data_IF_333249642439
#
_entry.id   IF_333249642439
#
_cell.length_a   1.000
_cell.length_b   1.000
_cell.length_c   1.000
_cell.angle_alpha   90.00
_cell.angle_beta   90.00
_cell.angle_gamma   90.00
#
_symmetry.space_group_name_H-M   'P 1'
#
loop_
_entity.id
_entity.type
_entity.pdbx_description
1 polymer ?
#
# COMPACT_ATOMS: atom_id res chain seq x y z
N UNK A 1 8.33 36.39 9.42
CA UNK A 1 7.90 34.96 8.96
C UNK A 1 6.90 36.00 7.35
N UNK A 2 5.99 36.41 7.88
CA UNK A 2 5.39 36.49 6.67
C UNK A 2 5.65 37.07 5.25
N UNK A 3 6.46 38.24 5.66
CA UNK A 3 6.87 38.66 4.40
C UNK A 3 7.76 37.76 3.34
N UNK A 4 8.67 36.98 4.20
CA UNK A 4 9.44 35.98 3.70
C UNK A 4 8.50 34.98 3.30
N UNK A 5 7.32 34.47 3.31
CA UNK A 5 6.33 33.59 3.36
C UNK A 5 5.60 33.55 1.92
N UNK A 6 5.21 35.25 1.44
CA UNK A 6 4.15 35.73 0.73
C UNK A 6 5.21 35.81 -0.22
N UNK A 7 6.77 36.24 -0.30
CA UNK A 7 7.76 36.21 -1.36
C UNK A 7 8.13 35.00 -2.08
N UNK A 8 8.05 33.86 -1.25
CA UNK A 8 8.14 32.50 -1.37
C UNK A 8 6.82 31.81 -1.99
N UNK A 9 5.71 32.25 -2.07
CA UNK A 9 4.92 31.98 -2.23
C UNK A 9 4.24 32.73 -4.01
N UNK A 10 4.82 33.90 -4.21
CA UNK A 10 4.93 35.16 -4.91
C UNK A 10 6.04 34.56 -6.22
N UNK A 11 6.62 34.15 -5.46
CA UNK A 11 8.26 34.16 -6.93
C UNK A 11 7.88 32.35 -7.15
N UNK A 12 7.00 31.65 -6.77
CA UNK A 12 6.74 30.46 -7.29
C UNK A 12 5.85 29.99 -8.12
N UNK A 13 6.47 29.56 -9.63
CA UNK A 13 5.27 28.94 -10.52
C UNK A 13 4.90 28.27 -10.62
N UNK A 14 3.01 27.95 -9.98
CA UNK A 14 2.58 27.05 -10.25
C UNK A 14 2.12 26.56 -10.90
N UNK A 15 2.02 25.13 -11.54
CA UNK A 15 1.13 25.61 -12.80
C UNK A 15 -0.23 25.06 -12.35
N UNK A 16 -1.21 25.78 -13.51
CA UNK A 16 -2.49 26.29 -13.08
C UNK A 16 -3.61 24.81 -12.74
N UNK A 17 -3.19 23.58 -12.95
CA UNK A 17 -3.88 22.51 -12.76
C UNK A 17 -3.66 22.06 -11.53
N UNK A 18 -4.32 21.63 -10.16
CA UNK A 18 -4.01 20.73 -9.48
C UNK A 18 -3.79 19.22 -9.71
N UNK A 19 -3.51 18.36 -9.38
CA UNK A 19 -3.10 17.09 -9.64
C UNK A 19 -4.29 15.92 -9.36
N UNK A 20 -5.25 16.13 -10.34
CA UNK A 20 -6.65 15.29 -10.14
C UNK A 20 -5.70 13.69 -10.43
N UNK A 21 -5.83 13.30 -9.21
CA UNK A 21 -5.66 11.47 -9.72
C UNK A 21 -5.80 10.59 -10.54
N UNK A 22 -7.45 10.85 -10.84
CA UNK A 22 -8.77 10.35 -11.55
C UNK A 22 -9.16 11.23 -12.76
N UNK A 23 -8.70 12.60 -12.94
CA UNK A 23 -9.17 13.20 -14.08
C UNK A 23 -7.96 13.84 -15.03
N UNK A 24 -7.60 12.94 -15.91
CA UNK A 24 -6.58 13.10 -17.17
C UNK A 24 -6.62 11.98 -18.16
N UNK A 25 -7.37 12.78 -19.20
CA UNK A 25 -7.30 11.89 -20.72
C UNK A 25 -7.40 10.22 -20.86
N UNK A 26 -8.02 10.44 -21.75
CA UNK A 26 -9.06 9.18 -22.56
C UNK A 26 -7.70 9.24 -23.64
N UNK A 27 -7.09 10.04 -23.99
CA UNK A 27 -5.78 9.85 -24.74
C UNK A 27 -4.67 9.37 -24.61
N UNK A 28 -4.83 8.00 -25.14
CA UNK A 28 -3.04 7.40 -25.39
C UNK A 28 -2.58 8.09 -26.20
N UNK A 29 -1.24 8.65 -25.59
CA UNK A 29 -0.24 9.72 -26.85
C UNK A 29 0.15 10.89 -26.03
N UNK A 30 -0.17 11.50 -24.89
CA UNK A 30 0.99 12.48 -24.30
C UNK A 30 1.90 12.43 -23.38
N UNK A 31 2.83 11.93 -23.51
CA UNK A 31 3.90 12.52 -22.37
C UNK A 31 3.53 13.82 -21.57
N UNK A 32 2.84 13.37 -20.22
CA UNK A 32 2.24 13.86 -19.42
C UNK A 32 3.52 14.61 -18.49
N UNK A 33 4.21 15.92 -19.05
CA UNK A 33 5.19 16.43 -18.17
C UNK A 33 4.22 16.65 -17.06
N UNK A 34 4.97 16.09 -15.92
CA UNK A 34 4.52 16.59 -14.39
C UNK A 34 5.22 17.89 -14.80
N UNK A 35 4.16 18.92 -14.19
CA UNK A 35 5.13 20.30 -14.03
C UNK A 35 6.19 20.13 -12.64
N UNK A 36 7.03 20.89 -13.25
CA UNK A 36 7.95 20.45 -11.77
C UNK A 36 7.72 21.40 -10.57
N UNK A 37 6.69 20.70 -9.84
CA UNK A 37 6.22 21.55 -8.67
C UNK A 37 7.33 21.33 -6.94
N UNK A 38 8.61 20.82 -7.71
CA UNK A 38 10.03 20.89 -6.63
C UNK A 38 10.32 21.93 -6.01
N UNK A 39 9.81 23.23 -6.51
CA UNK A 39 10.09 24.79 -5.96
C UNK A 39 9.48 24.53 -4.76
N UNK A 40 8.02 23.98 -5.16
CA UNK A 40 7.13 24.16 -3.73
C UNK A 40 7.75 23.35 -2.33
N UNK A 41 8.03 22.24 -2.49
CA UNK A 41 8.90 21.60 -1.24
C UNK A 41 10.00 22.33 -0.78
N UNK A 42 10.83 23.00 -1.77
CA UNK A 42 11.98 24.12 -1.49
C UNK A 42 11.65 25.23 -0.53
N UNK A 43 10.30 25.78 -0.85
CA UNK A 43 10.16 26.88 0.02
C UNK A 43 9.78 26.86 1.49
N UNK A 44 8.80 25.33 1.11
CA UNK A 44 8.68 24.69 2.59
C UNK A 44 10.18 24.65 3.49
N UNK A 45 11.09 23.84 2.67
CA UNK A 45 12.19 23.76 3.35
C UNK A 45 13.55 24.74 3.63
N UNK A 46 13.37 25.65 2.78
CA UNK A 46 14.11 26.75 3.14
C UNK A 46 13.90 27.39 4.38
N UNK A 47 12.16 27.69 4.27
CA UNK A 47 11.31 28.34 5.54
C UNK A 47 11.93 27.76 6.97
N UNK A 48 11.97 26.38 7.17
CA UNK A 48 12.30 25.16 8.16
C UNK A 48 13.87 25.68 8.00
N UNK A 49 14.78 26.16 7.37
CA UNK A 49 16.05 26.35 7.39
C UNK A 49 16.65 27.36 7.92
N UNK A 50 15.76 28.14 7.61
CA UNK A 50 16.21 29.86 7.81
C UNK A 50 15.80 30.22 9.48
N UNK A 51 14.68 29.73 9.60
CA UNK A 51 13.71 30.20 10.80
C UNK A 51 13.70 29.13 11.87
N UNK A 52 13.90 27.89 11.71
CA UNK A 52 14.15 27.20 12.86
C UNK A 52 15.29 27.03 14.18
N UNK A 53 16.91 27.35 12.89
CA UNK A 53 17.56 27.45 13.85
C UNK A 53 17.55 29.07 14.91
N UNK A 54 16.71 29.76 14.35
CA UNK A 54 16.33 31.61 15.06
C UNK A 54 15.60 31.15 15.59
N UNK A 55 14.43 30.64 15.97
CA UNK A 55 13.53 30.08 17.29
C UNK A 55 14.27 29.52 17.86
N UNK A 56 14.99 28.45 17.65
CA UNK A 56 16.19 27.55 18.76
C UNK A 56 16.99 29.04 19.26
N UNK A 57 18.07 30.07 18.49
CA UNK A 57 18.62 30.80 19.31
C UNK A 57 18.03 31.36 20.49
N UNK A 58 16.85 31.75 19.60
CA UNK A 58 15.87 33.41 20.63
C UNK A 58 15.62 32.29 21.54
N UNK A 59 14.41 31.18 21.59
CA UNK A 59 14.59 30.36 22.51
C UNK A 59 15.36 30.17 23.64
N UNK A 60 17.14 29.85 23.57
CA UNK A 60 18.08 30.11 24.12
C UNK A 60 18.60 31.22 24.88
N UNK A 61 18.51 32.27 24.04
CA UNK A 61 18.16 33.67 24.81
C UNK A 61 17.44 34.16 25.17
N UNK A 62 15.84 34.06 25.35
CA UNK A 62 15.22 34.27 26.17
C UNK A 62 15.36 33.65 27.64
N UNK A 63 15.64 31.96 27.19
CA UNK A 63 16.07 31.40 28.89
C UNK A 63 17.41 31.95 29.48
N UNK A 64 17.91 32.45 28.57
CA UNK A 64 19.42 33.33 29.59
C UNK A 64 19.29 34.20 30.11
N UNK A 65 18.34 35.47 29.54
CA UNK A 65 17.79 36.52 29.54
C UNK A 65 17.35 36.70 31.24
N UNK A 66 16.10 35.76 30.99
CA UNK A 66 15.28 35.36 32.06
C UNK A 66 15.85 34.61 33.12
N UNK A 67 16.89 34.33 32.97
CA UNK A 67 17.85 33.31 33.73
C UNK A 67 17.32 31.80 34.16
N UNK A 68 16.23 31.29 32.95
CA UNK A 68 16.43 29.66 33.79
C UNK A 68 17.83 28.95 33.10
N UNK A 69 17.91 27.86 34.34
CA UNK A 69 19.09 27.23 33.79
C UNK A 69 18.62 25.99 32.81
N UNK A 70 18.84 26.36 32.10
CA UNK A 70 18.57 25.08 30.57
C UNK A 70 19.72 24.67 30.26
N UNK A 71 20.39 23.28 30.81
CA UNK A 71 21.41 22.49 30.78
C UNK A 71 21.48 22.54 29.10
N UNK A 72 20.63 21.94 28.47
CA UNK A 72 20.61 21.83 27.12
C UNK A 72 21.35 23.19 26.16
N UNK A 73 20.29 24.00 26.12
CA UNK A 73 20.57 25.30 25.80
C UNK A 73 21.75 26.10 25.59
N UNK A 74 22.80 26.30 26.52
CA UNK A 74 23.73 27.14 26.84
C UNK A 74 24.89 27.12 25.27
N UNK A 75 25.42 28.42 24.68
CA UNK A 75 26.29 27.46 24.07
C UNK A 75 27.31 27.27 24.29
N UNK A 76 28.45 26.19 24.11
CA UNK A 76 29.88 25.51 24.39
C UNK A 76 30.72 26.94 24.49
N UNK A 77 30.47 27.34 25.51
CA UNK A 77 31.79 28.87 25.33
C UNK A 77 31.31 29.54 27.02
N UNK A 78 29.96 29.55 27.68
CA UNK A 78 29.91 30.52 28.87
C UNK A 78 30.83 29.90 30.10
N UNK A 79 31.27 31.01 30.74
CA UNK A 79 32.29 30.79 31.64
C UNK A 79 31.40 30.56 32.95
N UNK A 80 31.60 29.54 33.14
CA UNK A 80 30.69 29.03 34.62
C UNK A 80 30.69 29.96 36.15
N UNK A 81 30.51 30.72 36.40
CA UNK A 81 30.14 31.77 37.55
C UNK A 81 30.44 30.81 38.77
N UNK A 82 30.94 29.47 38.98
CA UNK A 82 31.15 29.04 40.51
C UNK A 82 32.81 29.04 40.46
N UNK A 83 33.78 30.15 39.98
CA UNK A 83 35.17 29.49 40.49
C UNK A 83 35.96 31.07 41.34
N UNK A 84 35.82 31.01 42.08
CA UNK A 84 36.91 31.80 43.59
C UNK A 84 36.79 31.44 44.63
N UNK A 85 37.86 30.44 45.51
CA UNK A 85 38.97 31.11 45.54
C UNK A 85 40.00 29.72 46.29
N UNK A 86 41.22 29.78 45.45
CA UNK A 86 42.29 29.25 46.06
C UNK A 86 43.07 29.59 47.02
N UNK A 87 43.56 28.36 47.97
CA UNK A 87 44.21 28.68 48.79
C UNK A 87 44.87 27.84 49.98
N UNK A 88 46.03 27.38 50.26
CA UNK A 88 46.51 26.31 50.93
C UNK A 88 46.47 26.96 52.54
N UNK A 89 46.82 24.84 53.07
CA UNK A 89 47.80 24.91 54.02
C UNK A 89 46.52 24.06 54.76
N UNK A 90 47.46 22.70 55.89
CA UNK A 90 47.03 21.85 56.23
C UNK A 90 47.44 22.36 58.05
N UNK A 91 47.41 21.44 59.38
CA UNK A 91 46.48 20.86 59.80
C UNK A 91 45.77 21.36 61.30
N UNK A 92 44.97 20.69 62.18
CA UNK A 92 44.94 20.39 63.70
C UNK A 92 43.58 21.27 63.87
N UNK A 93 43.42 20.81 65.38
CA UNK A 93 42.53 20.82 65.95
C UNK A 93 40.85 20.80 66.28
N UNK A 94 40.47 20.01 66.44
CA UNK A 94 38.92 20.09 67.75
C UNK A 94 38.06 21.39 67.93
N UNK A 95 36.63 21.07 67.93
CA UNK A 95 35.84 20.88 69.02
C UNK A 95 34.60 21.52 68.29
N UNK A 96 33.41 19.96 69.16
CA UNK A 96 31.82 20.34 69.00
C UNK A 96 30.52 20.90 68.15
N UNK A 97 30.18 19.82 67.65
CA UNK A 97 28.79 19.69 67.52
C UNK A 97 27.85 21.17 67.43
N UNK A 98 27.20 21.46 66.09
CA UNK A 98 26.05 22.07 66.24
C UNK A 98 25.22 20.82 64.96
N UNK A 99 24.00 20.43 65.47
CA UNK A 99 23.60 20.15 64.63
C UNK A 99 22.55 21.02 64.10
N UNK A 100 22.67 21.37 62.44
CA UNK A 100 20.96 22.51 62.06
C UNK A 100 21.21 21.82 60.45
N UNK A 101 19.72 21.57 60.37
CA UNK A 101 19.33 20.45 58.84
C UNK A 101 18.96 21.52 58.10
N UNK A 102 19.48 21.30 57.25
CA UNK A 102 18.92 21.41 55.64
C UNK A 102 19.75 20.42 54.50
N UNK A 103 19.22 19.51 54.45
CA UNK A 103 19.34 18.70 52.79
C UNK A 103 18.72 19.62 51.67
N UNK A 104 19.73 20.08 51.42
CA UNK A 104 19.44 20.92 49.67
C UNK A 104 19.87 19.34 48.79
N UNK A 105 19.01 18.19 48.83
CA UNK A 105 18.17 17.34 47.26
C UNK A 105 18.43 18.39 46.32
N UNK A 106 18.78 18.16 45.30
CA UNK A 106 18.95 18.96 43.89
C UNK A 106 17.80 18.13 43.64
N UNK A 107 16.26 18.61 43.98
CA UNK A 107 14.99 18.13 43.33
C UNK A 107 15.27 18.04 42.11
N UNK A 108 14.77 17.26 41.01
CA UNK A 108 14.83 17.10 39.62
C UNK A 108 13.17 17.85 39.53
N UNK A 109 12.20 17.91 40.44
CA UNK A 109 11.36 18.46 39.83
C UNK A 109 10.83 20.16 39.79
N UNK A 110 11.92 21.14 40.30
CA UNK A 110 11.83 22.25 40.11
C UNK A 110 12.41 22.92 38.46
N UNK A 111 13.17 21.92 38.06
CA UNK A 111 13.67 21.94 36.43
C UNK A 111 12.58 21.71 35.28
N UNK A 112 11.83 21.09 35.87
CA UNK A 112 10.39 20.68 34.86
C UNK A 112 9.60 21.57 34.41
N UNK A 113 9.12 22.41 36.00
CA UNK A 113 7.75 23.28 36.25
C UNK A 113 8.69 24.44 35.85
N UNK A 114 10.17 24.95 36.04
CA UNK A 114 10.59 26.44 35.48
C UNK A 114 10.77 26.15 33.80
N UNK A 115 11.07 24.65 32.95
CA UNK A 115 10.92 24.62 31.34
C UNK A 115 9.70 24.18 31.14
N UNK A 116 8.50 24.25 31.85
CA UNK A 116 7.09 24.30 31.48
C UNK A 116 6.60 26.11 31.37
N UNK A 117 7.48 26.35 32.25
CA UNK A 117 6.86 28.30 32.58
C UNK A 117 7.38 29.26 31.27
N UNK A 118 9.15 28.49 31.16
CA UNK A 118 9.76 29.07 29.94
C UNK A 118 9.20 28.82 28.52
N UNK A 119 8.38 27.50 28.59
CA UNK A 119 7.76 27.17 27.15
C UNK A 119 6.43 28.15 26.51
N UNK A 120 5.48 28.13 28.21
CA UNK A 120 4.18 28.90 28.23
C UNK A 120 5.09 30.58 28.14
N UNK A 121 5.96 30.89 28.46
CA UNK A 121 6.24 32.23 28.01
C UNK A 121 6.66 32.20 26.76
N UNK A 122 7.72 31.78 26.37
CA UNK A 122 8.01 31.28 24.86
C UNK A 122 6.85 31.48 23.60
N UNK A 123 5.85 30.58 24.09
CA UNK A 123 4.58 30.14 23.27
C UNK A 123 3.46 31.57 22.99
N UNK A 124 3.70 32.93 24.07
CA UNK A 124 3.17 33.99 24.25
C UNK A 124 3.73 34.82 23.39
N UNK A 125 5.20 34.93 23.32
CA UNK A 125 6.32 35.56 23.03
C UNK A 125 5.80 35.92 21.09
N UNK A 126 6.12 34.53 20.94
CA UNK A 126 5.84 33.82 19.42
C UNK A 126 4.79 33.72 19.07
N UNK A 127 3.92 33.51 19.52
CA UNK A 127 2.30 33.60 19.32
C UNK A 127 2.23 34.52 17.40
N UNK A 128 1.38 33.28 17.09
CA UNK A 128 0.99 33.91 15.62
C UNK A 128 2.03 33.42 14.62
N UNK A 129 3.69 33.38 14.83
CA UNK A 129 4.52 32.85 13.60
C UNK A 129 4.14 31.63 13.23
N UNK A 130 3.23 30.84 14.03
CA UNK A 130 3.01 29.41 13.43
C UNK A 130 2.16 29.57 12.12
N UNK A 131 1.07 30.18 12.59
CA UNK A 131 0.36 30.61 10.88
C UNK A 131 1.18 31.13 9.80
N UNK A 132 2.17 31.48 9.60
CA UNK A 132 3.00 31.51 8.73
C UNK A 132 3.49 30.38 8.38
N UNK A 133 3.59 29.37 8.85
CA UNK A 133 4.44 27.99 8.49
C UNK A 133 3.08 27.27 8.23
N UNK A 134 1.95 27.30 9.09
CA UNK A 134 0.21 26.57 8.33
C UNK A 134 0.16 27.06 6.77
N UNK A 135 0.33 28.54 7.11
CA UNK A 135 -0.18 29.15 5.35
C UNK A 135 1.13 28.85 4.11
N UNK A 136 2.16 28.53 4.45
CA UNK A 136 2.87 27.58 3.73
C UNK A 136 2.49 26.13 3.56
N UNK A 137 2.55 25.24 4.44
CA UNK A 137 1.87 23.89 4.35
C UNK A 137 0.71 23.92 3.16
N UNK A 138 -0.74 24.46 3.73
CA UNK A 138 -1.77 24.31 3.51
C UNK A 138 -1.54 24.91 1.80
N UNK A 139 -0.72 26.48 1.06
CA UNK A 139 -0.39 26.96 -0.09
C UNK A 139 0.07 25.52 -0.96
N UNK A 140 1.36 24.43 -0.08
CA UNK A 140 1.73 23.38 -0.74
C UNK A 140 0.90 22.29 -1.12
N UNK A 141 0.22 22.41 -0.41
CA UNK A 141 -1.06 21.03 -0.59
C UNK A 141 -1.60 21.28 -1.29
N UNK A 142 -2.20 22.99 -1.64
CA UNK A 142 -2.96 23.08 -2.88
C UNK A 142 -2.60 22.84 -4.14
N UNK A 143 -1.60 23.58 -4.03
CA UNK A 143 -0.71 23.08 -5.36
C UNK A 143 -0.60 21.60 -6.39
N UNK A 144 0.34 20.46 -5.09
CA UNK A 144 0.75 19.12 -4.85
C UNK A 144 0.42 18.18 -3.50
N UNK A 145 -0.71 17.95 -3.79
CA UNK A 145 -0.89 17.22 -2.49
C UNK A 145 0.35 15.92 -2.03
N UNK A 146 0.95 15.98 -3.07
CA UNK A 146 2.01 14.86 -2.98
C UNK A 146 3.42 15.35 -2.05
N UNK A 147 3.13 16.50 -2.56
CA UNK A 147 4.24 17.50 -1.87
C UNK A 147 4.21 17.03 -0.24
N UNK A 148 3.28 17.07 0.31
CA UNK A 148 3.30 16.42 1.80
C UNK A 148 4.23 15.45 2.14
N UNK A 149 4.02 14.76 1.60
CA UNK A 149 5.50 13.08 1.48
C UNK A 149 7.09 14.23 1.78
N UNK A 150 7.40 15.01 1.04
CA UNK A 150 8.42 15.33 1.49
C UNK A 150 8.93 15.98 2.30
N UNK A 151 7.69 17.14 2.28
CA UNK A 151 7.31 18.08 3.41
C UNK A 151 7.65 17.44 4.88
N UNK A 152 7.15 16.40 4.99
CA UNK A 152 6.79 15.60 6.07
C UNK A 152 8.09 14.94 6.67
N UNK A 153 8.94 14.14 5.65
CA UNK A 153 9.93 14.09 5.78
C UNK A 153 11.11 14.53 5.92
N UNK A 154 11.19 16.24 5.63
CA UNK A 154 11.98 17.24 5.67
C UNK A 154 11.55 17.39 7.74
N UNK A 155 10.33 17.57 8.38
CA UNK A 155 9.64 17.93 9.15
C UNK A 155 10.45 17.30 10.43
N UNK A 156 10.31 15.62 9.87
CA UNK A 156 10.53 14.64 10.85
C UNK A 156 12.22 14.69 11.18
N UNK A 157 12.85 15.42 9.93
CA UNK A 157 14.37 15.40 10.10
C UNK A 157 14.68 16.58 11.14
N UNK A 158 13.86 17.66 11.26
CA UNK A 158 13.98 18.57 12.17
C UNK A 158 13.69 18.10 13.54
N UNK A 159 12.22 17.40 13.70
CA UNK A 159 11.93 16.91 15.19
C UNK A 159 12.76 15.60 15.72
N UNK A 160 14.04 14.89 14.68
CA UNK A 160 15.07 14.06 14.91
C UNK A 160 16.14 14.93 15.48
N UNK A 161 16.88 16.04 15.29
CA UNK A 161 17.29 16.51 15.88
C UNK A 161 17.47 16.94 16.83
N UNK A 162 18.96 16.94 17.65
CA UNK A 162 18.82 17.41 19.00
C UNK A 162 18.83 18.26 19.92
N UNK A 163 18.61 19.43 18.89
CA UNK A 163 18.37 20.74 19.06
C UNK A 163 16.93 21.36 19.49
N UNK A 164 16.05 20.44 18.42
CA UNK A 164 14.47 20.71 18.69
C UNK A 164 14.47 20.41 19.97
N UNK A 165 14.97 19.53 20.57
CA UNK A 165 14.32 18.59 22.46
C UNK A 165 15.17 19.49 23.47
N UNK A 166 15.69 20.48 23.05
CA UNK A 166 16.33 21.78 23.76
C UNK A 166 14.91 23.31 23.92
N UNK A 167 14.11 23.11 23.04
CA UNK A 167 13.31 24.22 22.76
C UNK A 167 12.14 23.77 22.46
N UNK A 168 11.42 23.42 23.46
CA UNK A 168 10.53 22.83 23.97
C UNK A 168 9.13 23.88 22.63
N UNK A 169 8.79 25.16 23.04
CA UNK A 169 8.18 25.65 21.56
C UNK A 169 8.33 24.90 20.50
N UNK A 170 9.66 24.76 20.06
CA UNK A 170 10.08 24.78 18.39
C UNK A 170 9.67 23.61 18.16
N UNK A 171 9.89 22.30 19.20
CA UNK A 171 9.68 21.22 18.74
C UNK A 171 7.78 20.76 18.76
N UNK A 172 7.22 21.82 19.75
CA UNK A 172 5.73 21.86 19.59
C UNK A 172 4.92 22.67 18.17
N UNK A 173 6.08 23.27 17.47
CA UNK A 173 5.67 23.97 16.52
C UNK A 173 5.76 22.57 15.15
N UNK A 174 6.50 22.18 15.13
CA UNK A 174 7.08 20.79 14.54
C UNK A 174 6.08 20.00 14.27
N UNK A 175 5.36 19.54 15.43
CA UNK A 175 5.06 18.49 15.58
C UNK A 175 3.33 18.71 15.24
N UNK A 176 3.16 20.05 15.56
CA UNK A 176 2.04 20.17 14.44
C UNK A 176 2.43 20.57 13.17
N UNK A 177 3.28 20.52 13.36
CA UNK A 177 3.46 21.43 11.25
C UNK A 177 3.54 19.59 10.89
N UNK A 178 4.08 18.41 11.54
CA UNK A 178 4.51 16.98 11.08
C UNK A 178 2.42 16.60 10.99
N UNK A 179 1.95 17.04 12.23
CA UNK A 179 0.35 17.16 12.25
C UNK A 179 -0.29 17.15 11.20
N UNK A 180 -0.08 18.16 11.01
CA UNK A 180 -0.87 19.15 10.03
C UNK A 180 -0.85 18.54 8.51
N UNK A 181 0.17 18.16 8.23
CA UNK A 181 0.63 17.61 7.29
C UNK A 181 0.33 16.55 6.85
N UNK A 182 0.54 15.32 8.03
CA UNK A 182 -0.26 14.17 7.95
C UNK A 182 -1.71 14.09 7.62
N UNK A 183 -2.32 15.26 7.99
CA UNK A 183 -4.05 15.14 7.88
C UNK A 183 -4.24 15.88 6.63
N UNK A 184 -3.91 16.22 5.98
CA UNK A 184 -3.68 16.59 4.71
C UNK A 184 -3.52 15.85 3.46
N UNK A 185 -2.48 15.10 3.89
CA UNK A 185 -1.81 13.79 3.02
C UNK A 185 -2.62 13.01 2.85
N UNK A 186 -3.41 12.29 4.38
CA UNK A 186 -4.42 11.77 4.43
C UNK A 186 -5.72 11.69 4.08
N UNK A 187 -6.27 13.71 3.72
CA UNK A 187 -7.61 13.78 3.21
C UNK A 187 -7.54 13.53 1.86
N UNK A 188 -5.73 13.76 1.52
CA UNK A 188 -5.73 13.47 -0.74
C UNK A 188 -6.09 11.70 -0.43
N UNK A 189 -5.66 10.51 0.15
CA UNK A 189 -5.60 9.81 0.19
C UNK A 189 -7.18 8.93 0.43
N UNK A 190 -8.06 10.17 1.48
CA UNK A 190 -9.34 9.29 1.48
C UNK A 190 -10.39 9.59 0.15
N UNK A 191 -9.67 10.93 -0.51
CA UNK A 191 -10.88 11.48 -1.91
C UNK A 191 -10.21 10.45 -3.14
N UNK A 192 -8.77 10.21 -2.85
CA UNK A 192 -8.67 9.23 -3.75
C UNK A 192 -9.29 7.75 -3.78
N UNK A 193 -9.77 6.95 -2.41
CA UNK A 193 -10.51 5.71 -2.30
C UNK A 193 -11.67 6.40 -2.03
N UNK A 194 -12.08 7.47 -2.26
CA UNK A 194 -13.84 7.68 -2.45
C UNK A 194 -13.92 7.78 -4.31
N UNK A 195 -13.01 8.24 -4.46
CA UNK A 195 -12.66 8.06 -6.39
C UNK A 195 -13.19 6.91 -6.69
N UNK A 196 -12.22 6.06 -6.04
CA UNK A 196 -12.26 4.35 -6.96
C UNK A 196 -13.48 3.40 -6.00
N UNK A 197 -14.30 4.00 -5.24
CA UNK A 197 -15.44 3.37 -4.81
C UNK A 197 -16.34 3.96 -5.77
N UNK A 198 -16.71 5.22 -6.35
CA UNK A 198 -17.53 5.72 -6.97
C UNK A 198 -17.53 5.51 -8.06
N UNK A 199 -16.41 4.33 -8.69
CA UNK A 199 -16.27 3.67 -9.97
C UNK A 199 -17.27 2.50 -10.40
N UNK A 200 -17.78 2.34 -9.09
CA UNK A 200 -18.85 0.81 -8.68
C UNK A 200 -19.65 1.07 -9.37
N UNK A 201 -20.32 2.58 -9.80
CA UNK A 201 -21.87 2.89 -10.25
C UNK A 201 -21.45 2.85 -12.23
N UNK A 202 -20.74 3.16 -12.65
CA UNK A 202 -20.30 3.48 -14.19
C UNK A 202 -19.45 2.39 -14.92
N UNK A 203 -20.41 2.43 -15.92
CA UNK A 203 -19.89 1.58 -17.26
C UNK A 203 -20.08 -0.18 -17.10
N UNK A 204 -20.02 -0.41 -18.49
CA UNK A 204 -20.47 -2.20 -18.35
C UNK A 204 -19.36 -2.13 -18.28
N UNK A 205 -19.24 -3.18 -17.27
CA UNK A 205 -18.02 -3.49 -16.28
C UNK A 205 -17.11 -4.85 -16.83
N UNK A 206 -16.59 -4.67 -18.33
CA UNK A 206 -16.09 -5.49 -18.71
C UNK A 206 -14.50 -4.73 -19.07
N UNK A 207 -13.57 -5.29 -18.89
CA UNK A 207 -11.68 -5.15 -18.81
C UNK A 207 -11.22 -4.20 -18.07
N UNK A 208 -10.11 -3.95 -18.48
CA UNK A 208 -9.04 -3.30 -17.03
C UNK A 208 -9.79 -1.86 -16.44
N UNK A 209 -9.99 -1.78 -14.86
CA UNK A 209 -10.38 -0.74 -14.57
C UNK A 209 -9.40 0.36 -14.49
N UNK A 210 -10.17 1.60 -15.01
CA UNK A 210 -8.92 2.85 -15.21
C UNK A 210 -8.11 3.08 -13.84
N UNK A 211 -8.22 2.76 -12.84
CA UNK A 211 -7.82 2.86 -11.57
C UNK A 211 -6.66 2.40 -11.35
N UNK A 212 -6.84 0.80 -11.96
CA UNK A 212 -5.67 -0.43 -11.59
C UNK A 212 -4.09 0.54 -12.42
N UNK A 213 -4.07 0.78 -13.79
CA UNK A 213 -2.59 1.41 -14.18
C UNK A 213 -2.31 2.75 -13.87
N UNK A 214 -3.50 3.51 -13.07
CA UNK A 214 -3.16 4.75 -12.78
C UNK A 214 -2.39 4.75 -11.32
N UNK A 215 -2.56 3.41 -10.58
CA UNK A 215 -2.33 2.90 -9.04
C UNK A 215 -0.68 3.04 -9.39
N UNK A 216 0.15 2.61 -10.16
CA UNK A 216 1.73 2.47 -10.67
C UNK A 216 2.08 3.55 -10.93
N UNK A 217 1.71 4.48 -11.68
CA UNK A 217 1.59 5.80 -12.05
C UNK A 217 1.56 6.52 -10.88
N UNK A 218 0.88 6.61 -9.49
CA UNK A 218 0.90 7.32 -8.31
C UNK A 218 1.86 6.62 -7.57
N UNK A 219 1.71 5.25 -7.51
CA UNK A 219 3.15 5.21 -6.73
C UNK A 219 4.61 5.57 -7.16
N UNK A 220 4.81 5.45 -8.58
CA UNK A 220 6.29 5.80 -8.87
C UNK A 220 6.12 7.39 -8.61
N UNK A 221 5.27 8.02 -8.63
CA UNK A 221 5.82 9.93 -8.06
C UNK A 221 5.48 9.69 -6.83
N UNK A 222 4.70 8.72 -5.64
CA UNK A 222 5.19 8.48 -3.91
C UNK A 222 6.47 8.11 -3.91
N UNK A 223 7.03 7.03 -4.50
CA UNK A 223 8.45 6.79 -4.49
C UNK A 223 9.62 7.75 -4.77
N UNK A 224 9.31 8.56 -5.68
CA UNK A 224 10.33 9.69 -5.78
C UNK A 224 10.26 10.83 -4.80
N UNK A 225 9.27 10.86 -4.22
CA UNK A 225 9.22 12.18 -3.59
C UNK A 225 9.85 11.35 -1.67
N UNK A 226 9.62 10.15 -1.48
CA UNK A 226 10.46 9.81 -0.10
C UNK A 226 11.73 9.54 -0.05
N UNK A 227 12.24 9.29 -0.88
CA UNK A 227 13.44 9.46 -1.09
C UNK A 227 14.70 9.63 0.48
N UNK A 228 14.84 8.86 1.11
CA UNK A 228 15.92 9.04 2.87
C UNK A 228 15.15 10.01 3.50
N UNK A 229 13.53 9.22 3.39
CA UNK A 229 12.41 9.54 4.90
C UNK A 229 12.00 8.52 5.67
N UNK A 230 11.49 8.24 6.46
CA UNK A 230 10.47 7.52 6.96
C UNK A 230 9.52 6.96 5.82
N UNK A 231 9.31 5.75 5.62
CA UNK A 231 7.91 5.03 4.92
C UNK A 231 6.76 4.84 5.59
N UNK A 232 6.94 5.12 7.01
CA UNK A 232 5.27 4.80 7.72
C UNK A 232 4.22 5.64 7.05
N UNK A 233 4.18 6.54 6.64
CA UNK A 233 3.14 7.58 5.98
C UNK A 233 2.55 7.10 4.87
N UNK A 234 3.68 6.63 3.65
CA UNK A 234 3.36 6.29 2.59
C UNK A 234 3.02 4.74 2.47
N UNK A 235 3.38 4.23 3.40
CA UNK A 235 2.99 2.26 3.50
C UNK A 235 1.98 2.02 4.47
N UNK A 236 1.15 3.25 5.13
CA UNK A 236 0.04 3.48 5.89
C UNK A 236 -0.84 3.93 4.15
N UNK A 237 -0.66 4.24 3.61
CA UNK A 237 -1.07 4.91 2.68
C UNK A 237 -1.62 3.97 1.25
N UNK A 238 -0.55 3.30 1.23
CA UNK A 238 -0.96 2.39 -0.15
C UNK A 238 -1.80 1.34 0.41
N UNK A 239 -1.44 0.84 1.81
CA UNK A 239 -2.41 -0.38 2.39
C UNK A 239 -3.85 0.11 2.54
N UNK A 240 -3.89 1.37 2.76
CA UNK A 240 -5.23 2.19 2.48
C UNK A 240 -5.57 2.07 0.80
N UNK A 241 -5.59 2.64 -0.08
CA UNK A 241 -5.46 2.77 -1.94
C UNK A 241 -5.54 1.38 -1.90
N UNK A 242 -4.71 0.44 -2.06
CA UNK A 242 -4.76 -0.98 -2.76
C UNK A 242 -6.06 -2.14 -1.58
N UNK A 243 -5.93 -1.61 -0.57
CA UNK A 243 -7.13 -2.49 -0.07
C UNK A 243 -8.83 -2.02 -0.69
N UNK A 244 -8.82 -0.43 -0.58
CA UNK A 244 -9.77 -0.27 -1.08
C UNK A 244 -10.04 -0.43 -2.48
N UNK A 245 -9.03 -0.30 -3.62
CA UNK A 245 -8.79 -1.00 -4.96
C UNK A 245 -9.29 -2.71 -5.44
N UNK A 246 -8.72 -3.54 -4.34
CA UNK A 246 -8.85 -4.74 -4.25
C UNK A 246 -10.77 -5.01 -4.03
N UNK A 247 -11.06 -4.52 -2.97
CA UNK A 247 -12.28 -4.42 -2.16
C UNK A 247 -13.42 -4.06 -3.29
N UNK A 248 -13.33 -2.75 -4.11
CA UNK A 248 -13.94 -2.44 -4.61
C UNK A 248 -13.81 -3.16 -5.92
N UNK A 249 -12.75 -3.95 -6.63
CA UNK A 249 -12.87 -4.84 -7.65
C UNK A 249 -13.49 -6.14 -7.74
N UNK A 250 -13.27 -7.29 -6.10
CA UNK A 250 -14.54 -7.73 -6.16
C UNK A 250 -15.91 -7.43 -5.70
N UNK A 251 -16.09 -5.97 -5.60
CA UNK A 251 -17.60 -6.09 -5.32
C UNK A 251 -18.33 -5.64 -7.41
N UNK A 252 -17.20 -5.05 -7.66
CA UNK A 252 -17.32 -5.03 -9.03
C UNK A 252 -17.77 -6.47 -9.32
N UNK A 253 -16.80 -7.36 -9.64
CA UNK A 253 -16.32 -8.28 -10.36
C UNK A 253 -17.83 -9.42 -9.85
N UNK A 254 -18.48 -8.91 -8.82
CA UNK A 254 -19.70 -9.88 -8.18
C UNK A 254 -20.73 -9.29 -8.82
N UNK A 255 -20.90 -8.27 -9.36
CA UNK A 255 -22.08 -7.40 -9.76
C UNK A 255 -22.51 -8.51 -11.20
N UNK A 256 -21.98 -8.94 -11.95
CA UNK A 256 -22.05 -10.70 -12.87
C UNK A 256 -21.47 -11.24 -12.75
N UNK A 257 -22.10 -12.45 -12.06
CA UNK A 257 -21.30 -13.68 -11.83
C UNK A 257 -21.21 -14.27 -12.99
N UNK A 258 -21.77 -14.08 -13.90
CA UNK A 258 -20.89 -14.82 -15.41
C UNK A 258 -19.54 -14.10 -16.12
N UNK A 259 -19.35 -13.03 -15.70
CA UNK A 259 -17.75 -12.19 -16.04
C UNK A 259 -16.94 -12.15 -15.18
N UNK A 260 -17.28 -12.52 -13.77
CA UNK A 260 -16.72 -12.23 -12.60
C UNK A 260 -15.37 -12.63 -12.42
N UNK A 261 -14.87 -14.11 -12.90
CA UNK A 261 -13.63 -14.45 -12.73
C UNK A 261 -12.76 -13.89 -14.20
N UNK A 262 -13.25 -13.39 -15.06
CA UNK A 262 -12.56 -12.73 -16.09
C UNK A 262 -12.60 -11.29 -15.70
N UNK A 263 -13.26 -10.10 -14.92
CA UNK A 263 -12.82 -9.00 -14.51
C UNK A 263 -11.92 -9.16 -13.43
N UNK A 264 -11.77 -10.05 -12.87
CA UNK A 264 -10.55 -10.20 -11.90
C UNK A 264 -9.37 -10.70 -12.15
N UNK A 265 -9.41 -12.01 -13.42
CA UNK A 265 -8.21 -12.21 -14.25
C UNK A 265 -7.58 -11.19 -15.17
N UNK A 266 -8.32 -10.36 -15.88
CA UNK A 266 -7.87 -9.00 -16.20
C UNK A 266 -7.22 -8.16 -15.01
N UNK A 267 -8.28 -7.93 -14.55
CA UNK A 267 -7.75 -6.47 -13.52
C UNK A 267 -6.48 -6.57 -12.78
N UNK A 268 -6.31 -8.10 -12.21
CA UNK A 268 -5.17 -8.76 -11.19
C UNK A 268 -4.03 -8.66 -11.96
N UNK A 269 -4.07 -9.47 -13.04
CA UNK A 269 -2.31 -9.72 -14.26
C UNK A 269 -2.47 -8.22 -14.78
N UNK A 270 -3.31 -6.98 -14.83
CA UNK A 270 -2.91 -5.82 -15.11
C UNK A 270 -2.11 -4.97 -14.01
N UNK A 271 -2.70 -5.29 -13.16
CA UNK A 271 -2.20 -4.52 -11.57
C UNK A 271 -1.03 -4.89 -11.55
N UNK A 272 -0.46 -6.64 -11.59
CA UNK A 272 1.00 -7.13 -11.58
C UNK A 272 2.07 -6.52 -12.61
N UNK A 273 1.24 -6.36 -13.60
CA UNK A 273 2.29 -6.07 -14.81
C UNK A 273 2.80 -4.62 -14.73
N UNK A 274 1.75 -3.71 -14.28
CA UNK A 274 1.95 -2.27 -13.63
C UNK A 274 2.82 -2.02 -12.90
N UNK A 275 2.76 -3.01 -11.66
CA UNK A 275 3.07 -2.67 -10.01
C UNK A 275 4.82 -3.59 -10.09
N UNK A 276 5.12 -4.56 -10.75
CA UNK A 276 6.39 -5.31 -11.03
C UNK A 276 7.72 -4.74 -10.99
N UNK A 277 8.18 -3.42 -11.43
CA UNK A 277 9.42 -2.52 -10.98
C UNK A 277 9.12 -2.31 -9.56
N UNK A 278 8.19 -1.49 -8.81
CA UNK A 278 8.01 -1.26 -7.70
C UNK A 278 7.60 -2.30 -6.89
N UNK A 279 7.18 -3.57 -7.11
CA UNK A 279 6.98 -4.75 -5.95
C UNK A 279 8.25 -5.05 -5.66
N UNK A 280 9.32 -5.07 -6.70
CA UNK A 280 10.87 -5.41 -6.31
C UNK A 280 11.77 -4.41 -5.48
N UNK A 281 11.15 -3.48 -5.28
CA UNK A 281 11.97 -2.19 -4.36
C UNK A 281 11.50 -1.65 -3.41
N UNK A 282 9.92 -2.10 -3.35
CA UNK A 282 9.20 -1.44 -1.91
C UNK A 282 8.73 -2.58 -1.41
N UNK A 283 8.68 -3.27 -0.04
CA UNK A 283 8.48 -4.20 0.63
C UNK A 283 6.58 -4.40 0.61
N UNK A 284 6.18 -3.06 1.14
CA UNK A 284 4.57 -3.19 0.96
C UNK A 284 4.00 -3.46 -0.45
N UNK A 285 4.56 -2.92 -1.06
CA UNK A 285 3.96 -3.18 -2.73
C UNK A 285 4.13 -4.61 -2.58
N UNK A 286 5.29 -5.40 -2.49
CA UNK A 286 5.30 -6.90 -2.78
C UNK A 286 4.63 -7.37 -2.31
N UNK A 287 3.69 -7.50 -0.72
CA UNK A 287 3.01 -7.83 0.02
C UNK A 287 1.25 -7.85 -1.24
N UNK A 288 0.93 -6.68 -1.60
CA UNK A 288 -0.04 -6.63 -2.69
C UNK A 288 0.08 -7.32 -3.89
N UNK A 289 1.76 -7.06 -4.47
CA UNK A 289 1.67 -7.85 -5.73
C UNK A 289 1.48 -9.58 -5.43
N UNK A 290 2.10 -10.01 -4.07
CA UNK A 290 1.71 -11.58 -4.14
C UNK A 290 -0.07 -11.95 -3.70
N UNK A 291 -0.49 -10.36 -3.17
CA UNK A 291 -1.87 -10.77 -2.81
C UNK A 291 -2.33 -11.23 -4.22
N UNK A 292 -2.27 -10.12 -4.90
CA UNK A 292 -3.28 -10.11 -6.20
C UNK A 292 -2.86 -11.29 -7.26
N UNK A 293 -1.60 -11.97 -6.93
CA UNK A 293 -0.83 -12.64 -8.01
C UNK A 293 -1.86 -14.38 -7.10
N UNK A 294 -2.33 -14.48 -6.01
CA UNK A 294 -2.82 -15.72 -5.40
C UNK A 294 -4.40 -15.43 -5.83
N UNK A 295 -4.79 -14.28 -6.01
CA UNK A 295 -6.10 -13.84 -6.08
C UNK A 295 -6.51 -13.83 -7.73
N UNK A 296 -5.56 -13.90 -8.33
CA UNK A 296 -5.42 -14.09 -10.03
C UNK A 296 -5.13 -15.53 -10.47
N UNK A 297 -4.41 -16.06 -9.60
CA UNK A 297 -4.64 -17.61 -9.18
C UNK A 297 -5.57 -18.51 -9.32
N UNK A 298 -6.21 -17.90 -8.18
CA UNK A 298 -8.01 -18.25 -7.65
C UNK A 298 -8.53 -18.35 -8.77
N UNK A 299 -8.78 -17.06 -9.48
CA UNK A 299 -9.94 -16.95 -10.42
C UNK A 299 -9.80 -17.49 -11.92
N UNK A 300 -8.50 -17.97 -12.04
CA UNK A 300 -7.60 -18.75 -13.33
C UNK A 300 -8.59 -20.12 -12.84
N UNK A 301 -8.30 -20.41 -11.54
CA UNK A 301 -8.37 -21.71 -11.42
C UNK A 301 -10.23 -22.61 -11.63
N UNK A 302 -10.24 -21.23 -11.06
CA UNK A 302 -12.39 -21.08 -11.02
C UNK A 302 -12.87 -21.30 -12.71
N UNK A 303 -12.02 -20.05 -13.18
CA UNK A 303 -12.94 -20.06 -13.96
C UNK A 303 -12.61 -21.42 -15.66
N UNK A 304 -11.74 -21.63 -15.39
CA UNK A 304 -10.79 -22.70 -15.94
C UNK A 304 -11.84 -24.26 -15.59
N UNK A 305 -12.04 -24.11 -14.62
CA UNK A 305 -12.89 -25.00 -13.92
C UNK A 305 -14.49 -25.32 -14.31
N UNK A 306 -14.87 -24.38 -14.75
CA UNK A 306 -16.27 -23.44 -15.04
C UNK A 306 -16.29 -24.17 -16.31
N UNK A 307 -15.40 -23.37 -17.30
CA UNK A 307 -15.04 -24.10 -18.42
C UNK A 307 -15.32 -26.08 -18.81
N UNK A 308 -14.40 -26.24 -18.40
CA UNK A 308 -14.04 -27.17 -18.44
C UNK A 308 -15.47 -28.28 -18.05
N UNK A 309 -16.00 -27.60 -17.27
CA UNK A 309 -17.31 -28.44 -16.82
C UNK A 309 -18.37 -28.07 -17.61
N UNK A 310 -18.15 -26.70 -18.24
CA UNK A 310 -19.96 -26.52 -18.95
C UNK A 310 -19.72 -26.90 -20.29
N UNK A 311 -18.65 -27.77 -20.72
CA UNK A 311 -17.89 -28.20 -21.82
C UNK A 311 -18.09 -29.90 -22.06
N UNK A 312 -17.67 -30.51 -20.60
CA UNK A 312 -17.83 -32.16 -20.75
C UNK A 312 -18.91 -32.15 -18.84
N UNK A 313 -19.81 -31.75 -18.70
CA UNK A 313 -20.35 -31.69 -17.65
C UNK A 313 -21.01 -33.22 -17.80
N UNK A 314 -21.66 -33.62 -18.67
CA UNK A 314 -22.00 -35.13 -17.87
C UNK A 314 -20.82 -35.97 -17.79
N UNK A 315 -19.34 -35.68 -18.35
CA UNK A 315 -18.37 -36.70 -17.38
C UNK A 315 -18.11 -36.67 -16.44
N UNK A 316 -17.78 -35.89 -16.39
CA UNK A 316 -17.26 -35.10 -14.83
C UNK A 316 -18.49 -34.95 -13.62
N UNK A 317 -19.82 -34.80 -14.16
CA UNK A 317 -21.14 -35.74 -13.40
C UNK A 317 -21.41 -36.73 -12.92
N UNK A 318 -20.92 -37.42 -13.87
CA UNK A 318 -20.57 -38.88 -13.79
C UNK A 318 -19.66 -39.50 -12.91
N UNK A 319 -18.37 -38.67 -13.09
CA UNK A 319 -16.94 -38.94 -12.05
C UNK A 319 -17.26 -38.63 -10.88
N UNK A 320 -18.45 -37.11 -10.41
CA UNK A 320 -18.42 -36.69 -9.02
C UNK A 320 -19.17 -37.78 -8.17
N UNK A 321 -20.52 -38.29 -9.30
CA UNK A 321 -21.59 -39.87 -8.55
C UNK A 321 -20.59 -40.81 -8.08
N UNK A 322 -19.74 -41.00 -8.66
CA UNK A 322 -18.88 -42.80 -8.86
C UNK A 322 -18.17 -42.32 -7.43
N UNK A 323 -17.22 -40.61 -6.86
CA UNK A 323 -16.24 -40.43 -6.04
C UNK A 323 -17.46 -40.81 -4.69
N UNK A 324 -18.61 -39.79 -5.13
CA UNK A 324 -19.51 -39.65 -3.78
C UNK A 324 -19.71 -40.85 -3.15
N UNK A 325 -20.09 -41.71 -3.92
CA UNK A 325 -20.62 -43.38 -3.77
C UNK A 325 -19.38 -43.99 -2.95
N UNK A 326 -17.95 -44.04 -3.70
CA UNK A 326 -16.63 -44.65 -3.14
C UNK A 326 -16.36 -44.22 -1.37
N UNK A 327 -16.83 -43.67 -0.82
CA UNK A 327 -17.61 -43.07 0.66
C UNK A 327 -18.29 -43.81 1.47
N UNK A 328 -19.25 -44.48 0.76
CA UNK A 328 -20.38 -45.10 1.23
C UNK A 328 -20.75 -46.74 1.05
N UNK A 329 -20.26 -47.04 -0.41
CA UNK A 329 -20.15 -48.53 -0.28
C UNK A 329 -18.88 -48.83 -1.23
N UNK A 330 -19.06 -50.56 -1.10
CA UNK A 330 -17.67 -50.87 -1.62
C UNK A 330 -17.72 -50.60 -3.21
N UNK A 331 -15.98 -50.36 -4.07
CA UNK A 331 -15.96 -49.97 -5.40
C UNK A 331 -16.70 -51.16 -6.22
N UNK A 332 -16.51 -52.37 -5.56
CA UNK A 332 -17.24 -53.23 -6.57
C UNK A 332 -18.95 -53.31 -6.47
N UNK A 333 -19.44 -52.35 -5.30
CA UNK A 333 -21.09 -52.22 -5.45
C UNK A 333 -21.16 -51.44 -6.80
N UNK A 334 -20.39 -50.25 -6.95
CA UNK A 334 -21.18 -49.09 -7.58
C UNK A 334 -21.82 -49.39 -9.29
N UNK A 335 -21.08 -50.21 -9.71
CA UNK A 335 -21.61 -50.69 -11.09
C UNK A 335 -22.65 -50.96 -11.43
N UNK A 336 -22.95 -51.62 -10.06
CA UNK A 336 -24.99 -52.11 -9.49
C UNK A 336 -25.81 -50.96 -9.48
N UNK A 337 -25.35 -49.77 -8.90
CA UNK A 337 -26.17 -48.57 -8.29
C UNK A 337 -26.97 -47.61 -9.88
N UNK A 338 -27.96 -47.18 -10.08
CA UNK A 338 -29.11 -46.84 -10.91
C UNK A 338 -27.86 -46.06 -11.70
N UNK A 339 -27.99 -45.68 -13.01
CA UNK A 339 -26.96 -44.89 -13.44
C UNK A 339 -25.70 -44.99 -13.18
N UNK A 340 -25.46 -45.67 -12.95
CA UNK A 340 -23.54 -45.90 -12.45
C UNK A 340 -23.15 -47.06 -13.06
N UNK A 341 -24.30 -47.54 -14.08
CA UNK A 341 -23.82 -49.51 -14.89
C UNK A 341 -22.54 -49.06 -15.71
N UNK A 342 -22.23 -50.03 -16.24
CA UNK A 342 -21.07 -50.38 -17.31
C UNK A 342 -21.61 -49.83 -18.34
N UNK A 343 -23.24 -50.32 -18.77
CA UNK A 343 -23.81 -49.41 -19.90
C UNK A 343 -24.10 -48.05 -19.80
N UNK A 344 -24.17 -47.17 -18.51
CA UNK A 344 -24.09 -46.16 -18.34
C UNK A 344 -22.85 -45.26 -18.69
N UNK A 345 -21.98 -45.97 -18.38
CA UNK A 345 -20.19 -45.32 -18.51
C UNK A 345 -20.29 -45.58 -20.26
N UNK A 346 -20.43 -46.45 -20.63
CA UNK A 346 -20.36 -46.17 -22.39
C UNK A 346 -21.03 -45.69 -23.45
N UNK A 347 -22.87 -45.02 -22.40
CA UNK A 347 -23.12 -43.88 -23.08
C UNK A 347 -22.41 -42.65 -22.33
N UNK A 348 -22.22 -42.37 -20.97
CA UNK A 348 -21.22 -40.98 -21.08
C UNK A 348 -20.29 -40.74 -22.21
N UNK A 349 -19.52 -41.70 -21.91
CA UNK A 349 -17.73 -41.82 -23.02
C UNK A 349 -18.44 -41.80 -24.21
N UNK A 350 -19.65 -42.29 -25.15
CA UNK A 350 -19.70 -41.84 -26.24
C UNK A 350 -20.36 -40.43 -26.32
N UNK A 351 -21.15 -40.02 -25.54
CA UNK A 351 -21.45 -38.75 -25.69
C UNK A 351 -21.01 -37.63 -25.32
N UNK A 352 -19.66 -38.23 -24.24
CA UNK A 352 -18.53 -36.67 -23.95
C UNK A 352 -17.64 -36.91 -25.05
N UNK A 353 -17.19 -37.91 -25.78
CA UNK A 353 -16.06 -38.33 -26.19
C UNK A 353 -15.89 -38.14 -27.76
N UNK A 354 -17.02 -38.75 -27.92
CA UNK A 354 -17.51 -38.56 -29.73
C UNK A 354 -17.43 -37.46 -30.21
N UNK A 355 -16.11 -36.81 -30.91
CA UNK A 355 -16.21 -35.71 -31.82
C UNK A 355 -15.24 -34.54 -30.56
N UNK A 356 -14.36 -34.87 -29.53
CA UNK A 356 -13.93 -34.48 -29.03
C UNK A 356 -13.24 -33.62 -29.06
N UNK A 357 -12.46 -33.27 -30.45
CA UNK A 357 -12.30 -32.02 -31.36
C UNK A 357 -13.28 -30.90 -31.57
N UNK A 358 -14.18 -30.89 -31.84
CA UNK A 358 -15.68 -30.30 -31.60
C UNK A 358 -15.67 -29.52 -30.07
N UNK A 359 -15.21 -30.45 -29.17
CA UNK A 359 -15.58 -30.27 -27.82
C UNK A 359 -14.85 -29.04 -27.40
N UNK A 360 -12.97 -29.48 -27.59
CA UNK A 360 -11.82 -28.63 -27.21
C UNK A 360 -11.82 -27.50 -28.30
N UNK A 361 -12.54 -27.67 -29.46
CA UNK A 361 -12.60 -26.28 -30.33
C UNK A 361 -13.64 -25.33 -29.63
N UNK A 362 -14.49 -25.86 -29.25
CA UNK A 362 -15.60 -24.94 -28.65
C UNK A 362 -15.07 -24.62 -27.56
N UNK A 363 -14.54 -25.18 -26.42
CA UNK A 363 -13.72 -24.93 -25.04
C UNK A 363 -12.41 -23.55 -25.27
N UNK A 364 -11.35 -24.06 -26.63
CA UNK A 364 -10.71 -22.87 -27.40
C UNK A 364 -11.08 -21.23 -27.10
N UNK A 365 -12.39 -21.54 -28.03
CA UNK A 365 -12.81 -20.57 -28.28
C UNK A 365 -13.81 -19.70 -27.93
N UNK A 366 -14.39 -20.33 -26.89
CA UNK A 366 -15.07 -19.65 -25.51
C UNK A 366 -13.84 -19.05 -24.73
N UNK A 367 -12.94 -19.78 -24.22
CA UNK A 367 -11.81 -18.95 -23.84
C UNK A 367 -11.28 -18.10 -24.36
N UNK A 368 -10.93 -17.88 -25.67
CA UNK A 368 -10.78 -16.83 -26.59
C UNK A 368 -11.45 -15.25 -26.60
N UNK A 369 -12.72 -15.73 -26.79
CA UNK A 369 -13.62 -15.10 -27.30
C UNK A 369 -14.80 -14.14 -25.52
N UNK A 370 -13.91 -14.42 -24.29
CA UNK A 370 -14.48 -14.22 -23.16
C UNK A 370 -13.13 -13.20 -23.15
N UNK A 371 -12.26 -13.14 -23.33
CA UNK A 371 -11.36 -12.40 -23.33
C UNK A 371 -11.20 -11.44 -23.51
N UNK A 372 -10.89 -9.75 -22.94
CA UNK A 372 -10.67 -8.85 -23.69
C UNK A 372 -9.50 -8.37 -23.59
N UNK A 373 -7.78 -9.35 -22.80
CA UNK A 373 -6.49 -9.39 -23.91
C UNK A 373 -6.40 -10.32 -24.08
N UNK A 374 -5.64 -10.31 -25.40
CA UNK A 374 -5.35 -11.51 -25.92
C UNK A 374 -3.80 -11.81 -25.58
N UNK A 375 -2.95 -11.07 -24.58
CA UNK A 375 -1.58 -11.27 -24.17
C UNK A 375 -2.54 -12.58 -23.10
N UNK A 376 -3.28 -12.52 -21.98
CA UNK A 376 -3.80 -13.80 -21.16
C UNK A 376 -4.05 -15.15 -22.00
N UNK A 377 -4.23 -15.07 -23.38
CA UNK A 377 -5.01 -16.02 -23.63
C UNK A 377 -3.94 -17.55 -24.05
N UNK A 378 -2.86 -17.59 -24.10
CA UNK A 378 -1.66 -18.62 -24.62
C UNK A 378 -1.59 -19.12 -23.00
N UNK A 379 -1.57 -18.44 -22.04
CA UNK A 379 -0.92 -19.27 -20.36
C UNK A 379 -2.08 -19.49 -20.23
N UNK A 380 -3.52 -19.11 -20.21
CA UNK A 380 -4.80 -19.64 -19.50
C UNK A 380 -5.48 -20.89 -20.33
N UNK A 381 -4.78 -20.72 -21.85
CA UNK A 381 -5.32 -22.46 -22.71
C UNK A 381 -4.04 -22.96 -21.76
N UNK A 382 -3.06 -22.85 -22.17
CA UNK A 382 -2.12 -23.96 -21.39
C UNK A 382 -2.15 -24.43 -19.62
N UNK A 383 -2.78 -23.50 -18.94
CA UNK A 383 -3.17 -24.04 -18.09
C UNK A 383 -4.66 -24.37 -17.92
N UNK A 384 -5.59 -24.26 -18.77
CA UNK A 384 -6.77 -25.18 -19.35
C UNK A 384 -6.26 -26.90 -19.60
N UNK A 385 -5.74 -26.81 -20.52
CA UNK A 385 -5.13 -27.77 -20.88
C UNK A 385 -4.44 -28.50 -19.95
N UNK A 386 -3.84 -28.27 -18.79
CA UNK A 386 -3.43 -28.97 -17.89
C UNK A 386 -4.31 -29.18 -17.10
N UNK A 387 -5.07 -28.22 -16.66
CA UNK A 387 -6.20 -29.00 -15.46
C UNK A 387 -7.24 -29.78 -16.06
N UNK A 388 -7.80 -29.82 -17.47
CA UNK A 388 -8.64 -30.51 -18.05
C UNK A 388 -7.85 -32.31 -17.93
N UNK A 389 -6.36 -32.53 -18.53
CA UNK A 389 -5.46 -33.46 -18.53
C UNK A 389 -5.50 -33.89 -16.73
N UNK A 390 -5.76 -33.43 -16.11
CA UNK A 390 -5.63 -33.63 -14.48
C UNK A 390 -6.73 -34.28 -13.87
N UNK A 391 -8.06 -33.80 -14.50
CA UNK A 391 -9.45 -34.63 -14.07
C UNK A 391 -9.22 -35.62 -15.00
N UNK A 392 -9.19 -35.54 -16.08
CA UNK A 392 -9.88 -36.94 -16.96
C UNK A 392 -8.61 -37.85 -16.87
N UNK A 393 -7.51 -37.57 -16.34
CA UNK A 393 -6.22 -38.76 -15.72
C UNK A 393 -7.00 -39.76 -14.56
N UNK A 394 -7.66 -38.37 -13.77
CA UNK A 394 -8.52 -39.34 -12.36
C UNK A 394 -9.77 -39.66 -13.05
N UNK A 395 -10.50 -39.48 -13.58
CA UNK A 395 -11.53 -40.03 -14.51
C UNK A 395 -10.70 -41.54 -14.74
N UNK A 396 -10.29 -41.65 -15.91
CA UNK A 396 -9.42 -43.14 -16.02
C UNK A 396 -8.98 -43.60 -15.30
N UNK A 397 -8.54 -43.09 -14.11
CA UNK A 397 -7.85 -43.97 -12.85
C UNK A 397 -8.84 -44.72 -12.03
N UNK A 398 -10.11 -43.75 -11.68
CA UNK A 398 -11.45 -44.34 -11.25
C UNK A 398 -12.13 -45.06 -12.43
N UNK A 399 -12.23 -45.49 -13.53
CA UNK A 399 -13.17 -45.73 -14.37
C UNK A 399 -12.01 -47.09 -14.11
N UNK A 400 -11.14 -47.42 -14.29
CA UNK A 400 -9.93 -48.65 -14.31
C UNK A 400 -10.22 -49.28 -12.91
N UNK A 401 -10.30 -48.15 -11.47
CA UNK A 401 -10.27 -49.15 -10.71
C UNK A 401 -11.56 -49.77 -10.31
N UNK A 402 -13.06 -48.93 -10.52
CA UNK A 402 -14.47 -49.43 -10.74
C UNK A 402 -15.12 -50.35 -11.37
N UNK A 403 -14.59 -50.23 -12.98
CA UNK A 403 -15.26 -50.33 -14.15
C UNK A 403 -14.28 -51.30 -15.03
N UNK A 404 -12.77 -51.35 -14.35
CA UNK A 404 -11.97 -53.06 -14.78
C UNK A 404 -11.97 -52.52 -16.47
N UNK A 405 -11.32 -53.06 -17.27
CA UNK A 405 -11.32 -52.65 -18.71
C UNK A 405 -12.00 -52.47 -19.53
N UNK A 406 -13.05 -51.43 -19.09
CA UNK A 406 -13.76 -50.67 -20.07
C UNK A 406 -13.07 -49.83 -21.09
N UNK A 407 -13.54 -50.17 -22.22
CA UNK A 407 -12.42 -49.60 -23.56
C UNK A 407 -12.57 -48.06 -23.24
N UNK A 408 -11.69 -47.29 -23.00
CA UNK A 408 -11.98 -45.64 -23.03
C UNK A 408 -10.32 -45.13 -23.44
N UNK A 409 -10.39 -43.90 -24.15
CA UNK A 409 -9.89 -42.79 -25.03
C UNK A 409 -7.85 -43.18 -23.59
N UNK A 410 -6.64 -43.56 -24.22
CA UNK A 410 -5.80 -43.69 -23.44
C UNK A 410 -5.25 -41.84 -22.83
N UNK A 411 -4.98 -41.48 -21.72
CA UNK A 411 -4.39 -39.91 -21.42
C UNK A 411 -3.27 -39.36 -22.46
N UNK A 412 -3.07 -40.33 -23.25
CA UNK A 412 -1.88 -39.91 -24.39
C UNK A 412 -2.10 -39.45 -25.31
N UNK A 413 -3.36 -40.22 -26.12
CA UNK A 413 -4.19 -39.79 -27.44
C UNK A 413 -5.16 -38.90 -26.78
N UNK A 414 -5.96 -38.46 -25.37
CA UNK A 414 -6.14 -37.13 -25.72
C UNK A 414 -5.19 -35.84 -25.21
N UNK A 415 -3.87 -36.27 -25.14
CA UNK A 415 -3.06 -35.54 -24.72
C UNK A 415 -2.68 -34.67 -26.34
N UNK A 416 -2.45 -35.40 -26.96
CA UNK A 416 -1.84 -35.55 -28.57
C UNK A 416 -3.27 -34.98 -29.18
N UNK A 417 -4.65 -34.65 -28.78
CA UNK A 417 -5.74 -34.21 -28.93
C UNK A 417 -5.64 -32.64 -29.04
N UNK A 418 -5.72 -32.68 -27.41
CA UNK A 418 -5.32 -31.07 -26.65
C UNK A 418 -4.41 -30.28 -27.72
N UNK A 419 -2.92 -30.85 -27.46
CA UNK A 419 -1.89 -30.51 -28.55
C UNK A 419 -2.00 -29.94 -29.90
N UNK A 420 -2.71 -30.01 -30.56
CA UNK A 420 -2.96 -29.92 -32.03
C UNK A 420 -4.29 -28.42 -31.86
N UNK A 421 -4.14 -28.09 -30.14
CA UNK A 421 -5.22 -26.69 -30.85
C UNK A 421 -4.48 -26.02 -29.58
#
# INVERSE_FOLDING_TARGET
AREFANELRASTKAPKNPAVWLEGSNNAGQNGSSADTSTVSDAYSKMLTIFIPLLVDESSFFAHFMCFEVPALVPAGAPNVNKRRSGANDPDDDDLSLMDPDGNDIKPDNTSVELGTLNDALQELLDGIQEDFYAVVDWAYKIDPLRCISMHGITERYLSGQKADAAGFVRKLLDDLESRISVQFSRFIDEACHQIERNERNVRQTGILAYIPRFAVLASRMEQYIQGQSRDLIDKAYTKLVSTMFTTLEKIAQSDPKTADIVLIENYAAFQNSLYDLANVVPTLAKFYHQASESYEQACTRHISSLIYLQFERLFQFSRKVDELTYTIAAEEIPFQLGLSKTDLRRVLKSSLSGIDKSIGAMYRRLQKTLTSDELFPSLWDKCKKEFLDKYESFVQMVTRIYGNEPIMPVAEMRDTLASF
#
